data_IF_224758403051
#
_entry.id   IF_224758403051
#
_cell.length_a   1.000
_cell.length_b   1.000
_cell.length_c   1.000
_cell.angle_alpha   90.00
_cell.angle_beta   90.00
_cell.angle_gamma   90.00
#
_symmetry.space_group_name_H-M   'P 1'
#
loop_
_entity.id
_entity.type
_entity.pdbx_description
1 polymer ?
#
# COMPACT_ATOMS: atom_id res chain seq x y z
N UNK A 1 -33.31 28.37 -34.61
CA UNK A 1 -32.37 27.21 -33.65
C UNK A 1 -33.55 26.75 -33.09
N UNK A 2 -33.24 25.21 -33.61
CA UNK A 2 -34.30 24.04 -33.53
C UNK A 2 -33.96 23.72 -31.80
N UNK A 3 -35.01 23.75 -31.21
CA UNK A 3 -35.17 22.96 -29.53
C UNK A 3 -34.71 21.64 -29.84
N UNK A 4 -34.22 20.82 -29.51
CA UNK A 4 -34.10 19.64 -29.86
C UNK A 4 -34.87 18.81 -28.11
N UNK A 5 -35.22 17.68 -29.69
CA UNK A 5 -36.30 17.28 -28.64
C UNK A 5 -36.38 16.27 -27.33
N UNK A 6 -36.93 16.30 -26.23
CA UNK A 6 -36.61 15.96 -24.88
C UNK A 6 -36.31 14.46 -24.58
N UNK A 7 -36.07 13.64 -25.78
CA UNK A 7 -36.54 11.74 -25.62
C UNK A 7 -34.83 11.97 -26.05
N UNK A 8 -33.98 12.84 -27.09
CA UNK A 8 -32.89 13.08 -27.35
C UNK A 8 -31.84 13.19 -25.98
N UNK A 9 -31.86 14.12 -25.12
CA UNK A 9 -31.83 14.33 -24.16
C UNK A 9 -31.81 13.08 -22.94
N UNK A 10 -32.89 12.52 -22.68
CA UNK A 10 -32.79 11.14 -21.81
C UNK A 10 -31.99 9.92 -22.37
N UNK A 11 -31.30 10.04 -23.90
CA UNK A 11 -30.77 9.33 -24.43
C UNK A 11 -29.19 9.60 -23.80
N UNK A 12 -28.70 10.87 -23.70
CA UNK A 12 -27.30 11.44 -23.28
C UNK A 12 -27.19 11.45 -22.31
N UNK A 13 -28.07 11.83 -21.32
CA UNK A 13 -27.97 11.59 -19.75
C UNK A 13 -27.38 9.81 -19.62
N UNK A 14 -26.43 9.76 -18.53
CA UNK A 14 -25.93 8.29 -18.50
C UNK A 14 -27.12 7.62 -17.30
N UNK A 15 -27.87 6.64 -17.35
CA UNK A 15 -28.89 6.25 -16.11
C UNK A 15 -27.74 6.07 -15.27
N UNK A 16 -27.89 7.08 -14.28
CA UNK A 16 -27.41 6.78 -13.13
C UNK A 16 -27.13 5.55 -12.16
N UNK A 17 -26.30 5.19 -12.29
CA UNK A 17 -26.10 4.06 -11.94
C UNK A 17 -26.73 4.49 -9.79
N UNK A 18 -27.48 3.43 -9.24
CA UNK A 18 -27.74 3.66 -8.36
C UNK A 18 -26.66 3.80 -7.05
N UNK A 19 -26.23 4.86 -6.57
CA UNK A 19 -25.48 5.29 -5.87
C UNK A 19 -25.78 4.31 -4.45
N UNK A 20 -25.10 3.52 -4.25
CA UNK A 20 -25.37 3.06 -2.66
C UNK A 20 -25.02 3.93 -1.55
N UNK A 21 -25.97 4.93 -1.70
CA UNK A 21 -26.34 6.22 -1.10
C UNK A 21 -26.18 5.92 0.78
N UNK A 22 -26.20 4.88 1.68
CA UNK A 22 -25.80 4.34 2.59
C UNK A 22 -24.81 5.29 2.83
N UNK A 23 -25.28 6.07 4.01
CA UNK A 23 -24.37 6.76 5.12
C UNK A 23 -23.48 6.20 6.03
N UNK A 24 -24.00 4.74 5.82
CA UNK A 24 -23.03 3.58 6.76
C UNK A 24 -22.31 2.61 5.87
N UNK A 25 -22.66 3.01 4.25
CA UNK A 25 -21.96 1.87 3.46
C UNK A 25 -20.49 2.86 3.64
N UNK A 26 -20.58 3.90 3.15
CA UNK A 26 -19.19 4.97 3.32
C UNK A 26 -18.36 5.00 4.52
N UNK A 27 -18.90 4.69 5.72
CA UNK A 27 -17.94 4.92 7.04
C UNK A 27 -17.23 3.25 6.91
N UNK A 28 -17.92 2.39 6.65
CA UNK A 28 -17.72 1.09 6.64
C UNK A 28 -16.28 1.04 5.74
N UNK A 29 -16.33 1.16 4.24
CA UNK A 29 -15.07 1.40 3.72
C UNK A 29 -14.42 2.37 4.46
N UNK A 30 -14.47 3.69 4.85
CA UNK A 30 -13.41 4.35 5.84
C UNK A 30 -13.19 3.44 6.55
N UNK A 31 -13.35 2.93 7.16
CA UNK A 31 -12.57 2.09 8.56
C UNK A 31 -12.00 0.97 8.23
N UNK A 32 -12.14 0.22 7.12
CA UNK A 32 -11.44 -0.52 5.94
C UNK A 32 -9.88 -0.33 5.50
N UNK A 33 -10.21 1.07 4.67
CA UNK A 33 -9.19 1.65 4.61
C UNK A 33 -8.18 2.61 5.69
N UNK A 34 -8.85 2.81 6.68
CA UNK A 34 -7.84 3.37 7.78
C UNK A 34 -7.12 1.99 8.78
N UNK A 35 -8.24 0.87 8.31
CA UNK A 35 -7.03 -0.67 9.16
C UNK A 35 -6.21 -1.25 8.61
N UNK A 36 -6.56 -0.69 6.76
CA UNK A 36 -5.73 -1.11 6.03
C UNK A 36 -4.22 -0.11 5.90
N UNK A 37 -4.61 1.12 6.29
CA UNK A 37 -3.45 2.17 6.17
C UNK A 37 -2.59 1.65 7.71
N UNK A 38 -3.63 1.88 8.70
CA UNK A 38 -3.00 0.94 9.99
C UNK A 38 -1.62 0.23 9.65
N UNK A 39 -1.69 -0.94 8.88
CA UNK A 39 -0.79 -2.18 8.88
C UNK A 39 0.23 -1.68 7.80
N UNK A 40 0.29 -1.27 7.29
CA UNK A 40 1.34 -0.97 6.08
C UNK A 40 2.19 0.10 6.67
N UNK A 41 1.73 0.94 7.49
CA UNK A 41 2.50 1.90 8.10
C UNK A 41 2.74 1.05 9.41
N UNK A 42 2.59 0.96 10.34
CA UNK A 42 2.83 -0.02 11.02
C UNK A 42 3.82 -1.20 10.98
N UNK A 43 3.90 -1.43 9.69
CA UNK A 43 4.81 -2.29 9.23
C UNK A 43 5.83 -2.04 9.07
N UNK A 44 6.01 -1.03 8.34
CA UNK A 44 7.20 -0.02 8.01
C UNK A 44 7.91 0.78 9.26
N UNK A 45 7.51 1.01 10.60
CA UNK A 45 7.71 1.41 11.38
C UNK A 45 8.50 0.29 12.37
N UNK A 46 7.58 -0.61 12.37
CA UNK A 46 7.99 -1.99 12.93
C UNK A 46 9.43 -2.54 12.88
N UNK A 47 9.53 -2.41 11.35
CA UNK A 47 11.06 -2.81 10.74
C UNK A 47 12.35 -2.45 11.11
N UNK A 48 11.55 -0.51 11.08
CA UNK A 48 12.88 -0.17 11.38
C UNK A 48 13.00 0.01 12.98
N UNK A 49 12.29 -0.68 13.84
CA UNK A 49 12.44 -0.57 14.92
C UNK A 49 12.99 -1.99 15.42
N UNK A 50 13.02 -2.93 14.62
CA UNK A 50 13.60 -4.53 14.69
C UNK A 50 14.96 -4.55 13.96
N UNK A 51 15.23 -3.40 13.32
CA UNK A 51 16.52 -3.72 12.88
C UNK A 51 17.96 -3.90 13.65
N UNK A 52 18.18 -3.89 14.91
CA UNK A 52 19.18 -4.25 15.95
C UNK A 52 19.13 -5.41 15.89
N UNK A 53 17.67 -6.08 16.53
CA UNK A 53 17.70 -7.67 17.09
C UNK A 53 17.94 -8.47 15.41
N UNK A 54 17.42 -7.77 14.18
CA UNK A 54 17.53 -8.64 13.33
C UNK A 54 19.16 -8.82 12.52
N UNK A 55 20.06 -7.79 13.14
CA UNK A 55 21.18 -8.10 12.43
C UNK A 55 21.79 -9.07 13.36
N UNK A 56 21.50 -8.92 14.77
CA UNK A 56 21.85 -9.68 15.90
C UNK A 56 22.03 -11.12 15.41
N UNK A 57 20.26 -11.28 14.82
CA UNK A 57 19.75 -12.70 14.90
C UNK A 57 20.24 -13.10 13.20
N UNK A 58 20.91 -12.20 12.68
CA UNK A 58 20.80 -12.81 10.80
C UNK A 58 22.93 -12.75 11.02
N UNK A 59 23.48 -12.34 12.01
CA UNK A 59 25.18 -11.91 11.79
C UNK A 59 25.53 -11.28 11.03
N UNK A 60 24.63 -9.75 10.70
CA UNK A 60 24.73 -9.14 9.48
C UNK A 60 25.06 -7.67 9.94
N UNK A 61 26.06 -7.35 9.46
CA UNK A 61 26.80 -5.57 9.70
C UNK A 61 25.37 -4.59 9.62
N UNK A 62 25.42 -3.46 9.61
CA UNK A 62 24.21 -2.15 9.47
C UNK A 62 24.33 -2.05 7.99
N UNK A 63 25.57 -2.05 7.17
CA UNK A 63 25.41 -1.87 5.97
C UNK A 63 24.89 -2.93 4.89
N UNK A 64 24.91 -4.25 5.34
CA UNK A 64 24.00 -5.62 4.68
C UNK A 64 22.62 -5.26 5.22
N UNK A 65 22.28 -5.07 6.55
CA UNK A 65 20.72 -4.89 6.96
C UNK A 65 19.86 -3.35 6.59
N UNK A 66 21.00 -2.97 5.99
CA UNK A 66 19.96 -1.76 5.56
C UNK A 66 19.28 -2.10 4.22
N UNK A 67 20.05 -2.87 2.94
CA UNK A 67 19.46 -3.54 2.18
C UNK A 67 17.93 -3.97 1.99
N UNK A 68 17.65 -4.57 3.27
CA UNK A 68 15.90 -5.04 3.52
C UNK A 68 15.10 -3.54 3.80
N UNK A 69 15.62 -2.87 4.15
CA UNK A 69 14.76 -1.09 3.90
C UNK A 69 14.47 -0.71 2.33
N UNK A 70 16.15 -0.67 2.10
CA UNK A 70 15.98 0.19 0.57
C UNK A 70 15.58 -0.63 -0.67
N UNK A 71 15.80 -2.28 -0.27
CA UNK A 71 14.40 -2.89 -1.16
C UNK A 71 13.38 -3.17 -0.98
N UNK A 72 12.70 -3.11 -0.04
CA UNK A 72 11.34 -2.67 0.01
C UNK A 72 11.05 -1.06 -0.48
N UNK A 73 11.99 -0.10 -0.63
CA UNK A 73 11.51 1.12 -0.72
C UNK A 73 11.58 1.14 -2.61
N UNK A 74 12.80 0.50 -3.31
CA UNK A 74 13.24 0.51 -4.32
C UNK A 74 11.26 -0.20 -4.91
N UNK A 75 11.10 -0.96 -4.40
CA UNK A 75 10.11 -2.21 -5.00
C UNK A 75 8.49 -0.92 -5.12
N UNK A 76 8.45 -1.00 -3.75
CA UNK A 76 7.13 0.25 -3.11
C UNK A 76 7.15 1.43 -3.97
N UNK A 77 8.47 2.25 -4.73
CA UNK A 77 8.32 3.11 -5.43
C UNK A 77 8.47 2.83 -6.78
N UNK A 78 8.29 1.89 -7.16
CA UNK A 78 8.44 1.50 -8.62
C UNK A 78 6.59 1.13 -9.21
N UNK A 79 6.22 -0.17 -8.11
CA UNK A 79 4.89 0.10 -8.25
C UNK A 79 4.02 1.38 -8.10
N UNK A 80 4.22 2.09 -7.39
CA UNK A 80 3.27 3.06 -7.31
C UNK A 80 2.97 3.87 -8.52
N UNK A 81 4.04 4.05 -9.54
CA UNK A 81 4.10 4.64 -10.68
C UNK A 81 2.92 3.65 -11.89
N UNK A 82 3.44 2.34 -11.33
CA UNK A 82 2.50 1.50 -12.55
C UNK A 82 0.88 1.64 -11.96
N UNK A 83 0.67 1.89 -11.05
CA UNK A 83 -1.16 1.97 -10.19
C UNK A 83 -1.82 2.35 -11.36
N UNK A 84 -1.89 3.70 -12.03
CA UNK A 84 -2.54 4.00 -12.82
C UNK A 84 -3.19 3.36 -14.17
N UNK A 85 -2.12 2.89 -14.82
CA UNK A 85 -2.41 1.45 -15.75
C UNK A 85 -2.74 0.38 -15.04
N UNK A 86 -2.43 -0.28 -13.69
CA UNK A 86 -2.86 -1.61 -13.45
C UNK A 86 -4.58 -1.30 -12.98
N UNK A 87 -4.59 -0.26 -12.53
CA UNK A 87 -6.02 -0.10 -12.00
C UNK A 87 -7.17 0.03 -12.79
N UNK A 88 -6.75 0.76 -13.94
CA UNK A 88 -7.24 0.90 -15.29
C UNK A 88 -7.78 -0.54 -15.41
N UNK A 89 -6.80 -1.69 -16.03
CA UNK A 89 -6.74 -2.91 -16.93
C UNK A 89 -7.72 -3.81 -15.39
N UNK A 90 -7.35 -3.31 -13.98
CA UNK A 90 -7.61 -4.68 -13.30
C UNK A 90 -8.71 -4.17 -12.11
N UNK A 91 -9.27 -3.06 -12.16
CA UNK A 91 -10.45 -2.07 -11.35
C UNK A 91 -9.70 -1.90 -10.13
N UNK A 92 -9.73 -0.50 -9.58
CA UNK A 92 -9.38 -0.24 -8.01
C UNK A 92 -9.02 -1.41 -7.08
N UNK A 93 -10.57 -1.66 -6.84
CA UNK A 93 -10.98 -2.36 -5.54
C UNK A 93 -9.79 -3.90 -5.67
N UNK A 94 -10.24 -4.39 -7.02
CA UNK A 94 -9.50 -6.10 -7.54
C UNK A 94 -7.70 -5.42 -7.25
N UNK A 95 -7.20 -4.71 -7.70
CA UNK A 95 -5.48 -4.17 -7.81
C UNK A 95 -6.03 -4.14 -6.01
N UNK A 96 -6.04 -3.03 -5.40
CA UNK A 96 -5.99 -3.13 -3.84
C UNK A 96 -6.18 -4.29 -3.33
N UNK A 97 -7.08 -5.52 -3.56
CA UNK A 97 -7.29 -6.42 -3.09
C UNK A 97 -6.03 -7.43 -3.39
N UNK A 98 -5.75 -7.43 -4.55
CA UNK A 98 -4.21 -8.07 -5.04
C UNK A 98 -2.96 -7.53 -4.22
N UNK A 99 -3.04 -6.04 -4.04
CA UNK A 99 -1.82 -5.72 -3.28
C UNK A 99 -1.57 -5.86 -1.95
N UNK A 100 -2.71 -5.90 -1.45
CA UNK A 100 -2.67 -6.50 0.00
C UNK A 100 -2.86 -7.46 0.67
N UNK A 101 -3.04 -8.85 -0.62
CA UNK A 101 -2.85 -9.94 -0.19
C UNK A 101 -1.18 -10.07 -0.62
N UNK A 102 -0.23 -9.78 -1.74
CA UNK A 102 0.95 -9.63 -2.21
C UNK A 102 1.55 -9.21 -0.86
N UNK A 103 0.97 -8.43 -0.02
CA UNK A 103 1.82 -7.15 1.13
C UNK A 103 1.75 -8.50 2.31
N UNK A 104 0.67 -8.95 2.55
CA UNK A 104 0.02 -10.21 3.58
C UNK A 104 0.88 -11.44 3.66
N UNK A 105 1.27 -11.67 1.87
CA UNK A 105 1.91 -12.87 1.64
C UNK A 105 3.72 -12.75 2.13
N UNK A 106 3.83 -11.43 1.41
CA UNK A 106 5.38 -10.73 1.59
C UNK A 106 5.80 -10.64 3.22
N UNK A 107 4.85 -10.58 3.92
CA UNK A 107 4.75 -10.25 5.37
C UNK A 107 4.86 -11.86 6.25
N UNK A 108 4.39 -12.72 5.82
CA UNK A 108 4.50 -14.04 6.18
C UNK A 108 5.78 -14.60 5.54
N UNK A 109 6.53 -14.78 4.68
CA UNK A 109 7.54 -14.86 3.90
C UNK A 109 8.65 -14.36 4.88
N UNK A 110 8.56 -13.24 4.89
CA UNK A 110 9.76 -12.40 6.11
C UNK A 110 9.52 -12.99 7.52
N UNK A 111 8.62 -13.16 7.96
CA UNK A 111 8.48 -13.74 9.24
C UNK A 111 9.54 -15.21 9.14
N UNK A 112 9.42 -16.06 8.18
CA UNK A 112 9.70 -17.19 7.64
C UNK A 112 11.50 -17.31 7.13
N UNK A 113 11.59 -15.93 7.44
CA UNK A 113 13.31 -15.62 6.45
C UNK A 113 14.42 -16.86 7.34
N UNK A 114 14.89 -17.54 6.60
CA UNK A 114 15.81 -18.35 7.12
C UNK A 114 17.45 -17.76 6.99
N UNK A 115 17.86 -16.97 5.79
CA UNK A 115 18.82 -16.09 5.70
C UNK A 115 18.80 -14.80 5.56
N UNK A 116 19.77 -14.01 5.36
CA UNK A 116 19.66 -12.31 4.87
C UNK A 116 19.02 -11.92 3.52
N UNK A 117 19.77 -12.97 2.98
CA UNK A 117 19.30 -12.59 1.36
C UNK A 117 17.63 -12.95 0.75
N UNK A 118 17.09 -14.30 1.97
CA UNK A 118 15.66 -14.59 1.86
C UNK A 118 14.94 -13.27 2.35
N UNK A 119 15.31 -12.61 3.33
CA UNK A 119 14.48 -11.53 4.00
C UNK A 119 14.61 -10.09 3.12
N UNK A 120 15.52 -10.02 2.46
CA UNK A 120 15.78 -8.81 1.65
C UNK A 120 14.94 -9.16 -0.19
N UNK A 121 14.82 -10.82 -0.39
CA UNK A 121 13.95 -10.89 -1.53
C UNK A 121 12.38 -11.45 -1.02
N UNK A 122 11.99 -11.28 0.19
CA UNK A 122 10.95 -11.47 1.01
C UNK A 122 10.14 -10.04 1.12
N UNK A 123 11.02 -9.03 1.37
CA UNK A 123 10.86 -7.65 1.42
C UNK A 123 10.97 -6.90 0.40
N UNK A 124 11.58 -7.44 -0.96
CA UNK A 124 11.18 -6.96 -2.18
C UNK A 124 9.46 -7.12 -2.43
N UNK A 125 9.16 -8.03 -2.10
CA UNK A 125 7.94 -8.94 -2.63
C UNK A 125 6.55 -8.08 -1.73
N UNK A 126 7.16 -8.08 -0.20
CA UNK A 126 6.15 -7.26 0.33
C UNK A 126 6.11 -5.51 0.09
N UNK A 127 7.17 -5.16 -0.51
CA UNK A 127 7.11 -3.68 -1.06
C UNK A 127 6.21 -4.00 -2.11
N UNK A 128 6.46 -4.88 -3.39
CA UNK A 128 5.42 -4.63 -4.18
C UNK A 128 4.06 -4.64 -4.17
N UNK A 129 3.24 -5.08 -2.91
CA UNK A 129 2.80 -5.05 -2.43
C UNK A 129 1.93 -3.88 -1.83
N UNK A 130 3.24 -3.43 -1.35
CA UNK A 130 2.93 -1.69 -0.61
C UNK A 130 2.96 -0.74 -1.16
N UNK A 131 3.38 -0.60 -2.54
CA UNK A 131 3.40 0.33 -3.57
C UNK A 131 2.20 1.11 -3.93
N UNK A 132 1.13 0.07 -4.49
CA UNK A 132 -0.13 0.27 -4.91
C UNK A 132 -1.21 0.75 -3.87
N UNK A 133 -0.68 0.03 -2.33
CA UNK A 133 -2.06 0.78 -1.59
C UNK A 133 -2.05 2.08 -1.02
N UNK A 134 -1.16 3.33 -0.84
CA UNK A 134 -1.19 3.84 -0.96
C UNK A 134 -2.28 4.85 -1.91
N UNK A 135 -2.24 5.26 -3.12
CA UNK A 135 -2.42 5.75 -4.33
C UNK A 135 -4.00 4.93 -4.29
N UNK A 136 -3.87 3.90 -4.04
CA UNK A 136 -5.86 2.44 -3.92
C UNK A 136 -6.39 3.60 -2.71
N UNK A 137 -5.57 3.46 -1.68
CA UNK A 137 -6.59 4.12 -0.87
C UNK A 137 -7.47 5.76 -1.39
N UNK A 138 -6.61 6.17 -1.91
CA UNK A 138 -6.98 7.79 -2.06
C UNK A 138 -7.93 7.30 -2.82
N UNK A 139 -7.35 6.46 -4.11
CA UNK A 139 -8.67 6.40 -5.43
C UNK A 139 -9.98 5.66 -4.59
N UNK A 140 -9.99 4.69 -3.79
CA UNK A 140 -11.21 4.06 -3.24
C UNK A 140 -12.31 5.03 -1.94
N UNK A 141 -11.12 6.04 -1.64
CA UNK A 141 -11.99 7.00 -0.61
C UNK A 141 -12.88 8.00 -1.23
N UNK A 142 -12.00 8.92 -2.67
CA UNK A 142 -12.83 9.57 -3.32
C UNK A 142 -13.71 9.46 -4.56
N UNK A 143 -13.64 7.45 -4.69
CA UNK A 143 -15.08 7.52 -5.36
C UNK A 143 -15.79 6.98 -4.40
N UNK A 144 -15.42 6.99 -2.98
CA UNK A 144 -17.00 6.60 -1.99
C UNK A 144 -16.95 7.66 -1.22
N UNK A 145 -16.77 8.63 -0.82
CA UNK A 145 -17.01 9.47 -0.26
C UNK A 145 -17.37 11.41 -1.55
N UNK A 146 -18.23 11.75 -1.30
CA UNK A 146 -18.79 12.96 -2.51
C UNK A 146 -18.00 13.87 -2.17
N UNK A 147 -17.21 15.06 -3.27
CA UNK A 147 -16.45 15.91 -3.47
C UNK A 147 -16.27 16.86 -2.05
N UNK A 148 -17.39 17.13 -2.05
CA UNK A 148 -17.78 18.23 -0.44
C UNK A 148 -17.33 17.30 0.25
N UNK A 149 -16.85 16.13 0.47
CA UNK A 149 -16.03 15.62 1.98
C UNK A 149 -15.27 14.83 1.59
N UNK A 150 -14.33 15.52 0.36
CA UNK A 150 -13.14 14.88 0.12
C UNK A 150 -11.90 15.03 1.25
N UNK A 151 -12.09 16.23 1.95
CA UNK A 151 -11.01 16.65 2.92
C UNK A 151 -10.96 15.89 4.19
N UNK A 152 -12.23 15.40 4.15
CA UNK A 152 -12.52 13.88 5.15
C UNK A 152 -12.34 12.67 4.88
N UNK A 153 -12.04 12.28 3.69
CA UNK A 153 -11.67 11.38 2.96
C UNK A 153 -9.94 11.29 3.41
N UNK A 154 -9.51 12.03 3.17
CA UNK A 154 -8.03 12.59 3.22
C UNK A 154 -7.83 12.36 4.89
N UNK A 155 -8.42 13.20 5.67
CA UNK A 155 -8.30 12.78 6.84
C UNK A 155 -8.62 11.22 7.78
N UNK A 156 -9.42 10.85 7.24
CA UNK A 156 -9.36 9.55 7.39
C UNK A 156 -7.98 8.76 7.08
N UNK A 157 -7.50 9.02 6.20
CA UNK A 157 -6.16 7.90 5.75
C UNK A 157 -4.95 8.97 6.99
N UNK A 158 -4.58 9.84 7.13
CA UNK A 158 -4.06 11.02 7.84
C UNK A 158 -4.26 10.24 9.54
N UNK A 159 -5.25 9.92 9.55
CA UNK A 159 -5.83 9.56 11.54
C UNK A 159 -4.93 7.95 11.03
N UNK A 160 -5.54 7.17 9.94
CA UNK A 160 -4.72 5.96 10.35
C UNK A 160 -2.88 5.51 10.56
N UNK A 161 -2.62 6.57 9.32
CA UNK A 161 -1.40 6.93 8.99
C UNK A 161 -0.22 7.20 10.69
N UNK A 162 -1.30 8.37 11.17
CA UNK A 162 -0.63 8.47 12.62
C UNK A 162 -1.02 7.54 13.46
N UNK A 163 -2.22 6.96 13.48
CA UNK A 163 -2.50 5.89 14.48
C UNK A 163 -1.08 4.64 14.13
N UNK A 164 -0.98 3.82 13.42
CA UNK A 164 -0.08 3.36 12.58
C UNK A 164 1.48 3.53 13.14
N UNK A 165 1.45 4.53 13.56
CA UNK A 165 3.31 5.01 13.27
C UNK A 165 3.05 5.20 15.22
N UNK A 166 1.57 5.46 16.09
CA UNK A 166 2.17 5.44 17.13
C UNK A 166 1.97 4.16 17.57
N UNK A 167 0.97 3.19 16.97
CA UNK A 167 1.44 1.99 17.62
C UNK A 167 2.98 0.78 16.95
N UNK A 168 2.97 1.19 16.24
CA UNK A 168 4.34 0.77 15.07
C UNK A 168 5.25 0.98 16.46
N UNK A 169 5.42 2.63 17.28
CA UNK A 169 6.83 2.90 18.20
C UNK A 169 6.57 2.09 19.30
N UNK A 170 5.05 1.79 20.04
CA UNK A 170 4.65 2.02 21.31
C UNK A 170 4.94 0.39 21.31
N UNK A 171 3.74 -0.19 21.06
CA UNK A 171 3.08 -1.65 21.24
C UNK A 171 4.39 -2.95 20.31
N UNK A 172 5.08 -2.55 18.89
CA UNK A 172 6.23 -3.61 18.42
C UNK A 172 7.35 -3.64 19.70
N UNK A 173 8.20 -2.25 20.32
CA UNK A 173 8.82 -2.76 20.80
C UNK A 173 8.67 -3.92 22.52
N UNK A 174 7.63 -3.59 22.54
CA UNK A 174 7.07 -5.04 23.78
C UNK A 174 7.09 -6.49 22.94
N UNK A 175 6.59 -6.32 21.94
CA UNK A 175 6.35 -7.26 21.02
C UNK A 175 8.19 -8.16 20.34
N UNK A 176 9.31 -7.48 20.29
CA UNK A 176 9.98 -7.85 19.80
C UNK A 176 10.82 -8.18 20.59
N UNK A 177 10.43 -7.30 22.03
CA UNK A 177 11.38 -8.45 23.50
C UNK A 177 10.61 -9.60 23.83
N UNK A 178 9.30 -9.97 23.55
CA UNK A 178 8.99 -11.36 24.29
C UNK A 178 8.61 -12.25 22.80
N UNK A 179 8.41 -11.76 21.70
CA UNK A 179 8.32 -13.14 20.52
C UNK A 179 9.87 -12.61 19.73
N UNK A 180 10.80 -11.89 19.38
CA UNK A 180 11.31 -11.71 18.64
C UNK A 180 11.28 -10.96 17.78
N UNK A 181 12.22 -10.30 16.39
CA UNK A 181 11.94 -9.69 15.82
C UNK A 181 11.10 -10.08 14.47
N UNK A 182 10.67 -11.83 14.49
CA UNK A 182 10.02 -12.26 13.59
C UNK A 182 8.07 -11.74 13.58
N UNK A 183 7.93 -11.96 15.12
CA UNK A 183 6.52 -11.10 15.58
C UNK A 183 6.23 -10.21 14.74
N UNK A 184 7.01 -9.24 14.27
CA UNK A 184 6.46 -7.68 14.06
C UNK A 184 5.88 -7.59 12.08
N UNK A 185 6.27 -8.86 11.87
CA UNK A 185 5.67 -9.96 10.35
C UNK A 185 4.90 -10.19 10.48
N UNK A 186 4.32 -11.83 11.51
CA UNK A 186 3.52 -12.64 11.77
C UNK A 186 2.21 -11.34 12.23
N UNK A 187 2.47 -10.53 12.99
CA UNK A 187 0.99 -9.49 13.67
C UNK A 187 0.22 -8.89 12.36
N UNK A 188 0.90 -9.39 11.05
CA UNK A 188 0.49 -8.18 10.01
C UNK A 188 -0.36 -8.83 9.12
N UNK A 189 -0.02 -10.72 9.32
CA UNK A 189 -0.68 -11.16 8.51
C UNK A 189 -2.48 -11.84 8.75
N UNK A 190 -2.35 -12.26 10.27
CA UNK A 190 -4.10 -11.98 10.30
C UNK A 190 -4.72 -10.86 10.28
N UNK A 191 -3.88 -9.42 10.37
CA UNK A 191 -4.79 -8.13 10.43
C UNK A 191 -5.01 -7.92 8.80
N UNK A 192 -4.01 -8.14 7.77
CA UNK A 192 -4.25 -8.43 6.82
C UNK A 192 -4.99 -9.00 5.28
N UNK A 193 -5.26 -10.62 6.34
CA UNK A 193 -6.12 -11.15 5.91
C UNK A 193 -7.77 -10.82 6.49
N UNK A 194 -8.02 -10.67 7.56
CA UNK A 194 -9.47 -9.76 8.27
C UNK A 194 -9.60 -9.02 7.11
N UNK A 195 -8.52 -7.85 7.03
CA UNK A 195 -8.95 -6.65 5.96
C UNK A 195 -9.07 -7.08 4.88
N UNK A 196 -8.25 -7.99 4.21
CA UNK A 196 -8.78 -8.69 2.72
C UNK A 196 -10.15 -9.01 2.29
N UNK A 197 -10.12 -10.04 3.85
CA UNK A 197 -11.77 -10.37 3.87
C UNK A 197 -12.93 -9.26 4.07
N UNK A 198 -12.51 -8.38 4.55
CA UNK A 198 -13.83 -7.40 4.68
C UNK A 198 -13.82 -6.13 3.72
N UNK A 199 -12.92 -6.11 3.28
CA UNK A 199 -12.82 -5.76 1.54
C UNK A 199 -13.60 -6.34 0.00
N UNK A 200 -13.18 -7.45 0.29
CA UNK A 200 -13.52 -8.51 -0.79
C UNK A 200 -15.45 -8.43 -0.24
N UNK A 201 -15.91 -8.40 0.75
CA UNK A 201 -17.34 -8.72 1.39
C UNK A 201 -17.67 -7.28 0.95
N UNK A 202 -17.38 -6.16 1.66
CA UNK A 202 -18.04 -4.77 1.90
C UNK A 202 -17.76 -4.11 0.16
N UNK A 203 -16.64 -3.68 -0.17
CA UNK A 203 -16.44 -3.38 -1.57
C UNK A 203 -16.90 -4.26 -2.85
N UNK A 204 -17.99 -3.14 -3.29
CA UNK A 204 -18.59 -4.50 -4.62
C UNK A 204 -17.35 -4.01 -5.92
N UNK A 205 -17.46 -5.00 -6.60
CA UNK A 205 -16.23 -4.91 -8.00
C UNK A 205 -17.14 -4.01 -9.01
N UNK A 206 -16.79 -2.59 -8.91
CA UNK A 206 -16.98 -1.85 -9.66
C UNK A 206 -15.87 -1.88 -10.89
N UNK A 207 -16.19 -2.49 -12.20
CA UNK A 207 -15.38 -2.59 -13.24
C UNK A 207 -15.73 -1.13 -14.16
N UNK A 208 -14.85 -0.47 -14.02
CA UNK A 208 -14.63 0.94 -15.13
C UNK A 208 -13.41 0.35 -16.32
N UNK A 209 -13.45 -0.60 -16.88
CA UNK A 209 -12.67 -0.37 -17.60
C UNK A 209 -12.15 0.46 -18.61
N UNK A 210 -11.00 1.22 -18.62
CA UNK A 210 -11.32 2.13 -19.47
C UNK A 210 -9.61 2.07 -20.21
N UNK A 211 -9.39 1.56 -21.46
CA UNK A 211 -8.00 0.75 -21.93
C UNK A 211 -7.31 1.91 -22.29
N UNK A 212 -6.56 2.25 -21.35
CA UNK A 212 -5.25 3.38 -21.93
C UNK A 212 -3.82 2.64 -22.28
N UNK A 213 -3.03 3.26 -22.76
CA UNK A 213 -2.01 2.55 -23.56
C UNK A 213 -0.64 2.72 -22.34
N UNK A 214 -0.22 1.79 -21.96
CA UNK A 214 1.55 1.37 -20.98
C UNK A 214 2.37 2.20 -21.55
N UNK A 215 2.80 2.97 -20.61
CA UNK A 215 4.20 3.23 -20.98
C UNK A 215 5.35 2.75 -19.99
N UNK A 216 6.06 1.34 -21.08
CA UNK A 216 7.00 1.10 -20.24
C UNK A 216 8.43 1.96 -20.21
N UNK A 217 8.54 2.81 -21.20
CA UNK A 217 9.93 3.62 -21.25
C UNK A 217 9.45 4.70 -19.95
N UNK A 218 8.80 4.93 -19.94
CA UNK A 218 8.41 5.74 -18.80
C UNK A 218 8.84 5.39 -17.41
N UNK A 219 7.80 3.86 -17.20
CA UNK A 219 7.72 2.80 -15.91
C UNK A 219 9.85 2.87 -15.58
N UNK A 220 10.55 2.29 -17.27
CA UNK A 220 11.58 2.45 -17.03
C UNK A 220 12.78 3.24 -16.45
N UNK A 221 12.32 4.31 -16.76
CA UNK A 221 12.91 5.79 -16.92
C UNK A 221 12.73 6.16 -15.13
N UNK A 222 11.86 5.92 -15.01
CA UNK A 222 11.08 6.09 -13.21
C UNK A 222 12.03 5.24 -12.50
N UNK A 223 12.40 3.88 -13.03
CA UNK A 223 13.08 2.59 -12.20
C UNK A 223 14.19 2.98 -12.34
N UNK A 224 15.23 3.42 -12.86
CA UNK A 224 16.49 3.97 -13.07
C UNK A 224 16.68 4.79 -12.47
N UNK A 225 15.71 5.97 -12.11
CA UNK A 225 15.86 7.44 -11.41
C UNK A 225 15.90 6.91 -10.05
N UNK A 226 14.89 6.23 -9.87
CA UNK A 226 14.55 5.62 -8.02
C UNK A 226 15.65 5.02 -7.98
N UNK A 227 16.44 3.36 -8.62
CA UNK A 227 17.48 3.00 -7.88
C UNK A 227 18.77 3.87 -7.94
N UNK A 228 18.78 4.71 -8.73
CA UNK A 228 19.88 5.44 -8.85
C UNK A 228 19.97 6.22 -7.43
N UNK A 229 19.02 6.93 -7.43
CA UNK A 229 18.51 7.83 -6.08
C UNK A 229 19.11 7.49 -5.04
N UNK A 230 18.17 5.92 -4.24
CA UNK A 230 18.11 5.74 -3.38
C UNK A 230 19.34 4.88 -2.88
N UNK A 231 20.53 4.48 -4.15
CA UNK A 231 21.83 3.75 -3.57
C UNK A 231 22.59 4.46 -3.80
N UNK A 232 22.33 5.88 -4.35
CA UNK A 232 23.54 6.73 -4.00
C UNK A 232 23.24 7.69 -2.96
N UNK A 233 22.14 7.87 -2.58
CA UNK A 233 21.93 8.72 -0.94
C UNK A 233 22.18 7.34 0.16
N UNK A 234 21.62 5.98 -0.11
CA UNK A 234 22.32 5.23 0.78
C UNK A 234 23.94 5.14 0.37
N UNK A 235 24.66 5.31 0.16
CA UNK A 235 26.22 4.85 -0.40
C UNK A 235 26.88 6.50 -0.08
N UNK A 236 26.02 7.39 0.01
CA UNK A 236 26.26 8.84 0.04
C UNK A 236 26.29 8.48 2.21
N UNK A 237 25.08 8.44 2.25
CA UNK A 237 24.64 8.00 4.10
C UNK A 237 25.90 7.34 4.79
N UNK A 238 26.87 6.12 4.00
CA UNK A 238 27.80 4.84 4.23
C UNK A 238 29.21 5.39 4.70
N UNK A 239 29.45 6.25 3.67
CA UNK A 239 30.86 6.98 3.10
C UNK A 239 31.26 8.53 3.03
N UNK A 240 30.11 9.10 3.49
CA UNK A 240 30.12 10.49 3.58
C UNK A 240 29.93 11.05 2.05
N UNK A 241 29.99 12.43 2.15
CA UNK A 241 30.05 13.16 0.91
C UNK A 241 31.29 13.79 0.12
N UNK A 242 32.49 12.84 0.74
CA UNK A 242 33.44 12.91 0.27
C UNK A 242 33.99 12.60 -1.07
#
# INVERSE_FOLDING_TARGET
MAAIPQDQVDRITPRAVPRQDSTAYKWWVGSIIVVATIIFVMSFEAMSLALPTMMVSMRVGLREMSWTLTGYMISRTLLVGAVGWLGNRMGNRNLFALSLAIFTIGALLCGLAWSFESLVLFRIVQGVGAGPLTPLIMVILHETFPPEQRGLAQSLFMVGDAAGSVIGRGFMGYLIDALGWRAVFYINVPLGLATLAALLVIVPNRRETVVQSFDPIGLLCLAGFVVCLLVGLQSAAQNGWE
#
